data_IF_025491944178
#
_entry.id   IF_025491944178
#
_cell.length_a   1.000
_cell.length_b   1.000
_cell.length_c   1.000
_cell.angle_alpha   90.00
_cell.angle_beta   90.00
_cell.angle_gamma   90.00
#
_symmetry.space_group_name_H-M   'P 1'
#
loop_
_entity.id
_entity.type
_entity.pdbx_description
1 polymer ?
#
# COMPACT_ATOMS: atom_id res chain seq x y z
N UNK A 1 -19.00 23.80 26.34
CA UNK A 1 -17.90 23.39 25.55
C UNK A 1 -18.00 22.33 24.81
N UNK A 2 -19.14 22.29 23.71
CA UNK A 2 -19.36 22.68 22.44
C UNK A 2 -18.47 21.98 21.62
N UNK A 3 -19.25 21.56 20.70
CA UNK A 3 -18.78 20.60 19.28
C UNK A 3 -18.13 21.11 18.69
N UNK A 4 -16.74 20.53 18.16
CA UNK A 4 -16.52 20.75 17.07
C UNK A 4 -16.61 18.95 15.85
N UNK A 5 -17.60 18.70 15.81
CA UNK A 5 -17.57 17.89 14.74
C UNK A 5 -17.29 18.52 13.40
N UNK A 6 -15.50 18.09 13.47
CA UNK A 6 -15.30 18.04 11.54
C UNK A 6 -16.02 16.97 11.47
N UNK A 7 -16.81 16.98 11.07
CA UNK A 7 -17.65 15.67 9.79
C UNK A 7 -16.46 16.22 9.17
N UNK A 8 -15.42 15.31 9.09
CA UNK A 8 -13.73 15.34 7.90
C UNK A 8 -14.78 14.56 7.07
N UNK A 9 -15.06 15.23 6.03
CA UNK A 9 -15.73 14.25 4.62
C UNK A 9 -14.53 13.75 4.43
N UNK A 10 -15.09 12.07 4.88
CA UNK A 10 -14.46 11.11 4.35
C UNK A 10 -14.41 11.08 3.21
N UNK A 11 -13.80 11.38 2.10
CA UNK A 11 -13.56 12.18 0.80
C UNK A 11 -13.57 10.50 0.31
N UNK A 12 -14.52 10.51 -0.01
CA UNK A 12 -14.60 9.06 -1.05
C UNK A 12 -13.70 8.55 -1.63
N UNK A 13 -13.37 10.21 -2.42
CA UNK A 13 -12.14 9.48 -3.37
C UNK A 13 -10.85 9.30 -2.17
N UNK A 14 -10.74 9.68 -1.05
CA UNK A 14 -9.65 8.89 -0.20
C UNK A 14 -10.41 7.42 0.91
N UNK A 15 -11.12 7.33 0.70
CA UNK A 15 -11.70 5.62 0.66
C UNK A 15 -11.29 4.97 -0.44
N UNK A 16 -11.44 5.36 -1.77
CA UNK A 16 -11.21 4.87 -3.00
C UNK A 16 -9.87 4.83 -3.28
N UNK A 17 -9.11 5.83 -2.64
CA UNK A 17 -7.17 6.05 -2.90
C UNK A 17 -6.64 5.22 -1.37
N UNK A 18 -7.19 4.97 -0.32
CA UNK A 18 -6.92 4.46 0.53
C UNK A 18 -7.52 2.98 0.25
N UNK A 19 -8.12 2.79 -0.83
CA UNK A 19 -8.24 0.86 -1.10
C UNK A 19 -7.03 0.88 -2.20
N UNK A 20 -6.75 1.90 -3.09
CA UNK A 20 -5.68 1.37 -4.15
C UNK A 20 -4.48 1.42 -3.46
N UNK A 21 -3.96 1.84 -2.34
CA UNK A 21 -2.63 1.81 -1.44
C UNK A 21 -2.80 0.74 -0.77
N UNK A 22 -3.64 0.19 -0.59
CA UNK A 22 -4.28 -1.41 -0.06
C UNK A 22 -3.33 -2.22 -1.30
N UNK A 23 -4.48 -2.36 -2.09
CA UNK A 23 -3.97 -2.85 -3.67
C UNK A 23 -2.10 -2.72 -4.07
N UNK A 24 -1.67 -1.43 -3.71
CA UNK A 24 -0.32 -1.74 -3.91
C UNK A 24 1.29 -1.74 -2.96
N UNK A 25 0.49 -1.87 -1.68
CA UNK A 25 1.06 -2.55 -0.42
C UNK A 25 2.18 -1.97 -0.01
N UNK A 26 1.73 -0.71 0.27
CA UNK A 26 2.54 0.39 0.51
C UNK A 26 2.29 1.73 1.40
N UNK A 27 1.36 1.49 2.34
CA UNK A 27 0.56 1.68 3.31
C UNK A 27 1.83 2.50 4.86
N UNK A 28 3.03 2.85 4.14
CA UNK A 28 4.42 3.02 5.37
C UNK A 28 4.08 4.42 6.11
N UNK A 29 3.10 4.48 6.32
CA UNK A 29 2.47 5.93 7.33
C UNK A 29 1.82 5.96 8.28
N UNK A 30 1.70 5.19 9.06
CA UNK A 30 1.41 5.19 10.71
C UNK A 30 1.91 5.00 11.32
N UNK A 31 2.55 3.75 11.62
CA UNK A 31 2.59 3.23 13.11
C UNK A 31 4.77 2.95 12.57
N UNK A 32 5.13 3.89 12.06
CA UNK A 32 6.62 3.48 11.29
C UNK A 32 7.61 3.90 12.74
N UNK A 33 7.34 5.46 13.59
CA UNK A 33 8.20 5.89 13.82
C UNK A 33 8.89 4.47 15.00
N UNK A 34 7.72 3.83 15.88
CA UNK A 34 7.89 2.93 16.92
C UNK A 34 8.45 1.77 16.93
N UNK A 35 8.06 1.34 16.07
CA UNK A 35 8.49 -0.11 15.60
C UNK A 35 10.28 -0.63 15.14
N UNK A 36 10.36 0.71 14.45
CA UNK A 36 11.74 0.99 13.76
C UNK A 36 13.08 0.67 14.70
N UNK A 37 12.79 0.79 15.99
CA UNK A 37 14.18 0.63 16.86
C UNK A 37 14.39 -0.79 17.43
N UNK A 38 13.58 -1.84 16.93
CA UNK A 38 13.43 -3.05 17.17
C UNK A 38 13.51 -4.37 16.24
N UNK A 39 12.96 -3.92 14.88
CA UNK A 39 13.60 -4.36 13.71
C UNK A 39 13.39 -4.21 12.53
N UNK A 40 14.36 -4.76 12.15
CA UNK A 40 15.15 -4.12 10.63
C UNK A 40 14.34 -3.74 9.34
N UNK A 41 14.67 -2.73 9.09
CA UNK A 41 13.59 -2.24 7.84
C UNK A 41 13.72 -2.45 6.55
N UNK A 42 14.92 -3.19 6.57
CA UNK A 42 15.44 -4.30 5.13
C UNK A 42 14.39 -5.04 4.81
N UNK A 43 13.45 -5.88 6.00
CA UNK A 43 12.37 -6.93 5.69
C UNK A 43 10.81 -6.40 4.97
N UNK A 44 10.77 -4.78 5.23
CA UNK A 44 9.82 -4.21 4.67
C UNK A 44 10.46 -3.83 3.28
N UNK A 45 11.67 -3.40 2.59
CA UNK A 45 11.58 -2.77 1.69
C UNK A 45 12.23 -4.83 0.63
N UNK A 46 12.68 -6.19 1.30
CA UNK A 46 12.48 -6.87 0.45
C UNK A 46 11.22 -7.03 0.36
N UNK A 47 10.31 -7.16 1.01
CA UNK A 47 8.56 -7.71 0.86
C UNK A 47 7.94 -6.80 -0.75
N UNK A 48 8.06 -5.63 -0.02
CA UNK A 48 7.96 -4.47 -1.41
C UNK A 48 8.11 -5.16 -2.76
N UNK A 49 9.82 -5.17 -2.90
CA UNK A 49 9.87 -5.84 -3.99
C UNK A 49 9.58 -6.80 -4.67
N UNK A 50 9.52 -8.10 -3.82
CA UNK A 50 9.36 -9.10 -4.02
C UNK A 50 7.51 -8.87 -4.45
N UNK A 51 6.77 -7.99 -4.05
CA UNK A 51 5.36 -8.25 -4.59
C UNK A 51 5.42 -7.28 -5.93
N UNK A 52 6.47 -6.28 -6.12
CA UNK A 52 6.52 -5.79 -7.46
C UNK A 52 7.03 -6.66 -8.36
N UNK A 53 7.56 -7.41 -8.19
CA UNK A 53 8.06 -8.28 -9.36
C UNK A 53 7.05 -9.42 -9.48
N UNK A 54 6.56 -9.94 -8.68
CA UNK A 54 5.72 -10.62 -8.72
C UNK A 54 4.52 -10.19 -9.79
N UNK A 55 4.32 -9.12 -9.11
CA UNK A 55 2.92 -8.17 -9.96
C UNK A 55 3.36 -8.13 -11.70
N UNK A 56 4.61 -8.01 -11.73
CA UNK A 56 5.38 -7.75 -13.51
C UNK A 56 5.42 -9.28 -13.79
N UNK A 57 5.66 -10.20 -13.56
CA UNK A 57 6.18 -11.58 -13.71
C UNK A 57 4.58 -11.80 -14.21
N UNK A 58 3.52 -11.51 -13.46
CA UNK A 58 1.76 -11.90 -13.74
C UNK A 58 1.11 -11.33 -15.12
N UNK A 59 1.86 -9.98 -14.99
CA UNK A 59 1.37 -8.88 -16.28
C UNK A 59 2.01 -9.50 -17.70
N UNK A 60 3.61 -9.90 -17.18
CA UNK A 60 4.02 -10.73 -18.67
C UNK A 60 3.93 -11.95 -18.76
N UNK A 61 3.09 -13.01 -17.70
CA UNK A 61 2.82 -14.44 -17.96
C UNK A 61 1.13 -13.87 -18.69
N UNK A 62 0.26 -12.98 -18.51
CA UNK A 62 -0.56 -12.52 -18.70
C UNK A 62 -0.35 -12.20 -21.07
N UNK A 63 0.29 -11.50 -20.96
CA UNK A 63 1.28 -10.67 -22.29
C UNK A 63 1.33 -12.22 -23.21
N UNK A 64 2.08 -12.72 -22.96
CA UNK A 64 2.83 -13.78 -23.32
C UNK A 64 1.45 -14.99 -23.93
N UNK A 65 0.78 -15.15 -22.68
CA UNK A 65 -0.33 -15.93 -23.06
C UNK A 65 -1.41 -15.64 -24.29
N UNK A 66 -1.26 -14.28 -24.76
CA UNK A 66 -2.39 -13.70 -25.16
C UNK A 66 -1.35 -13.99 -26.77
N UNK A 67 -0.39 -13.49 -27.03
CA UNK A 67 0.45 -13.28 -27.79
C UNK A 67 1.44 -14.58 -28.26
N UNK A 68 1.25 -16.00 -27.94
CA UNK A 68 1.79 -16.98 -27.97
C UNK A 68 0.13 -17.95 -28.48
#
# INVERSE_FOLDING_TARGET
MESRATARKLNFFQTVQAVLWSFIGLRRGKDYQQDMANLNPVHLVIAGVLMAALLVLVLVGIVQAVVG
#
